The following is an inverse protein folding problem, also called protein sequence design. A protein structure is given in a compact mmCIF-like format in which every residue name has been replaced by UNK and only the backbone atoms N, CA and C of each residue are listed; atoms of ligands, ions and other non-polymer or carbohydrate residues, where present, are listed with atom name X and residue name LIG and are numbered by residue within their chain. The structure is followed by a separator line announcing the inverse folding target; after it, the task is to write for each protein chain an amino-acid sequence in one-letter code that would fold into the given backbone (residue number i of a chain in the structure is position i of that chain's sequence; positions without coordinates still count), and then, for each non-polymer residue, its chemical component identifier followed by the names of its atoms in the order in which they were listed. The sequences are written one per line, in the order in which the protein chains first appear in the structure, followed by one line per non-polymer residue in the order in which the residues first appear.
data_IF_495544169778
#
_entry.id   IF_495544169778
#
_cell.length_a   1.000
_cell.length_b   1.000
_cell.length_c   1.000
_cell.angle_alpha   90.00
_cell.angle_beta   90.00
_cell.angle_gamma   90.00
#
_symmetry.space_group_name_H-M   'P 1'
#
loop_
_entity.id
_entity.type
_entity.pdbx_description
1 polymer ?
#
# COMPACT_ATOMS: atom_id res chain seq x y z
N UNK A 1 -5.74 -8.32 -17.31
CA UNK A 1 -5.33 -9.01 -15.86
C UNK A 1 -6.32 -9.28 -14.71
N UNK A 2 -6.04 -11.02 -14.17
CA UNK A 2 -6.72 -11.18 -13.35
C UNK A 2 -6.16 -10.77 -12.15
N UNK A 3 -7.44 -10.26 -11.34
CA UNK A 3 -6.75 -9.36 -10.35
C UNK A 3 -6.43 -10.12 -9.07
N UNK A 4 -5.76 -10.10 -8.09
CA UNK A 4 -5.17 -11.04 -6.75
C UNK A 4 -7.05 -11.15 -6.29
N UNK A 5 -6.91 -12.37 -5.29
CA UNK A 5 -8.30 -13.04 -4.87
C UNK A 5 -8.29 -11.50 -3.50
N UNK A 6 -7.45 -10.69 -3.15
CA UNK A 6 -7.52 -9.63 -2.14
C UNK A 6 -7.43 -8.85 -3.03
N UNK A 7 -7.19 -8.14 -3.99
CA UNK A 7 -7.77 -6.98 -4.56
C UNK A 7 -8.85 -7.01 -5.13
N UNK A 8 -9.63 -8.41 -5.46
CA UNK A 8 -11.10 -8.18 -5.79
C UNK A 8 -12.05 -7.60 -4.49
N UNK A 9 -11.70 -8.51 -3.57
CA UNK A 9 -12.11 -8.14 -2.28
C UNK A 9 -11.88 -6.84 -1.45
N UNK A 10 -10.83 -6.47 -1.81
CA UNK A 10 -10.73 -4.58 -1.51
C UNK A 10 -11.56 -3.66 -2.36
N UNK A 11 -11.39 -4.06 -3.57
CA UNK A 11 -12.58 -3.64 -4.69
C UNK A 11 -14.00 -3.48 -4.22
N UNK A 12 -14.29 -4.84 -4.10
CA UNK A 12 -15.91 -5.21 -3.50
C UNK A 12 -15.80 -3.91 -2.11
N UNK A 13 -15.48 -4.51 -1.05
CA UNK A 13 -15.35 -3.06 0.05
C UNK A 13 -15.32 -2.30 -0.17
N UNK A 14 -14.43 -1.66 -1.05
CA UNK A 14 -15.09 -0.22 -1.63
C UNK A 14 -16.17 0.01 -2.28
N UNK A 15 -16.67 -0.56 -2.87
CA UNK A 15 -18.21 -0.31 -3.55
C UNK A 15 -19.44 -0.57 -2.46
N UNK A 16 -19.10 -1.35 -1.50
CA UNK A 16 -20.09 -1.95 -0.32
C UNK A 16 -19.93 -0.16 0.57
N UNK A 17 -18.56 -0.10 0.71
CA UNK A 17 -18.31 1.43 1.55
C UNK A 17 -19.39 2.55 0.96
N UNK A 18 -19.16 2.60 -0.14
CA UNK A 18 -19.54 3.80 -1.36
C UNK A 18 -21.24 3.85 -0.95
N UNK A 19 -21.66 2.57 -1.54
CA UNK A 19 -23.24 2.69 -0.96
C UNK A 19 -23.56 2.74 0.21
N UNK A 20 -23.28 2.13 1.47
CA UNK A 20 -23.55 2.62 2.35
C UNK A 20 -23.68 4.15 3.06
N UNK A 21 -22.33 4.70 2.36
CA UNK A 21 -22.24 6.28 2.45
C UNK A 21 -23.20 6.70 2.02
N UNK A 22 -23.91 6.64 0.41
CA UNK A 22 -25.36 7.00 -0.61
C UNK A 22 -26.15 6.74 0.34
N UNK A 23 -26.65 5.32 1.67
CA UNK A 23 -27.85 4.90 1.92
C UNK A 23 -27.59 5.95 3.38
N UNK A 24 -26.28 6.29 3.76
CA UNK A 24 -26.23 7.33 5.13
C UNK A 24 -26.72 8.44 4.74
N UNK A 25 -26.40 9.11 3.25
CA UNK A 25 -26.87 9.92 3.04
C UNK A 25 -28.26 10.34 3.14
N UNK A 26 -29.09 9.52 3.11
CA UNK A 26 -30.73 9.55 2.97
C UNK A 26 -31.41 8.99 4.17
N UNK A 27 -30.56 8.19 4.89
CA UNK A 27 -31.15 7.69 6.04
C UNK A 27 -31.59 8.85 7.58
N UNK A 28 -32.69 8.12 8.13
CA UNK A 28 -33.28 8.85 9.41
C UNK A 28 -32.01 8.97 10.50
N UNK A 29 -31.81 10.04 10.99
CA UNK A 29 -31.48 10.11 12.37
C UNK A 29 -30.71 8.61 13.23
N UNK A 30 -31.88 8.12 13.47
CA UNK A 30 -31.99 6.28 13.82
C UNK A 30 -31.37 5.48 13.25
N UNK A 31 -31.27 5.41 11.80
CA UNK A 31 -30.45 4.22 11.07
C UNK A 31 -28.94 4.99 10.92
N UNK A 32 -28.64 5.82 10.99
CA UNK A 32 -27.58 6.79 10.95
C UNK A 32 -26.42 6.11 11.82
N UNK A 33 -26.96 5.72 13.01
CA UNK A 33 -26.11 4.88 13.53
C UNK A 33 -26.01 3.80 13.82
N UNK A 34 -26.40 2.69 12.91
CA UNK A 34 -25.97 1.83 12.37
C UNK A 34 -25.47 1.72 11.05
N UNK A 35 -25.91 2.37 10.29
CA UNK A 35 -25.02 2.80 8.66
C UNK A 35 -23.35 2.87 9.32
N UNK A 36 -22.92 4.26 10.48
CA UNK A 36 -21.89 3.85 11.11
C UNK A 36 -21.23 3.01 11.09
N UNK A 37 -21.53 2.43 12.24
CA UNK A 37 -21.09 0.75 12.64
C UNK A 37 -20.97 0.08 11.68
N UNK A 38 -21.55 -0.32 10.28
CA UNK A 38 -21.91 -1.04 9.28
C UNK A 38 -20.38 -0.53 8.51
N UNK A 39 -20.40 1.00 8.29
CA UNK A 39 -19.36 1.42 7.79
C UNK A 39 -17.75 1.07 8.59
N UNK A 40 -17.69 1.40 9.71
CA UNK A 40 -16.43 1.23 10.28
C UNK A 40 -16.10 -0.29 9.81
N UNK A 41 -16.85 -1.43 10.27
CA UNK A 41 -16.39 -2.84 10.37
C UNK A 41 -16.34 -2.84 8.59
N UNK A 42 -16.39 -2.42 7.73
CA UNK A 42 -16.07 -2.30 6.70
C UNK A 42 -14.97 -1.80 6.05
N UNK A 43 -14.72 -0.90 6.91
CA UNK A 43 -13.40 -0.21 6.95
C UNK A 43 -12.48 -0.45 7.18
N UNK A 44 -12.87 -1.44 8.46
CA UNK A 44 -11.82 -2.21 9.19
C UNK A 44 -11.08 -3.29 8.51
N UNK A 45 -12.02 -4.12 7.68
CA UNK A 45 -11.83 -5.29 6.82
C UNK A 45 -11.06 -4.68 5.87
N UNK A 46 -11.08 -3.62 5.10
CA UNK A 46 -10.76 -3.30 4.42
C UNK A 46 -9.22 -2.83 4.66
N UNK A 47 -9.26 -2.13 5.89
CA UNK A 47 -7.87 -2.06 5.99
C UNK A 47 -6.96 -2.81 6.24
N UNK A 48 -7.43 -3.89 7.19
CA UNK A 48 -6.61 -4.74 7.47
C UNK A 48 -6.26 -6.33 6.20
N UNK A 49 -6.95 -6.28 4.66
CA UNK A 49 -6.65 -6.45 3.56
C UNK A 49 -5.36 -5.80 3.01
N UNK A 50 -5.43 -4.38 2.95
CA UNK A 50 -4.57 -3.40 2.22
C UNK A 50 -3.10 -3.39 3.36
N UNK A 51 -3.60 -3.55 4.18
CA UNK A 51 -2.11 -4.05 5.06
C UNK A 51 -1.59 -5.02 4.71
N UNK A 52 -2.23 -6.60 4.58
CA UNK A 52 -1.74 -7.62 4.34
C UNK A 52 -1.30 -7.47 2.97
N UNK A 53 -1.70 -6.97 2.09
CA UNK A 53 -1.01 -6.61 0.47
C UNK A 53 0.00 -6.02 0.89
N UNK A 54 0.41 -4.85 1.55
CA UNK A 54 1.64 -4.28 1.96
C UNK A 54 2.75 -4.94 2.23
N UNK A 55 2.20 -5.88 3.40
CA UNK A 55 3.02 -6.36 3.94
C UNK A 55 3.49 -7.65 2.96
N UNK A 56 3.15 -8.25 2.51
CA UNK A 56 3.02 -9.31 0.85
C UNK A 56 4.04 -8.41 0.25
N UNK A 57 3.52 -7.34 -0.59
CA UNK A 57 4.71 -6.81 -1.45
C UNK A 57 6.32 -6.56 -0.95
N UNK A 58 6.40 -5.56 0.18
CA UNK A 58 6.95 -5.41 1.00
C UNK A 58 8.25 -6.98 0.80
N UNK A 59 7.64 -7.76 1.62
CA UNK A 59 8.33 -8.65 1.90
C UNK A 59 8.82 -9.49 0.13
N UNK A 60 7.82 -9.31 -0.40
CA UNK A 60 8.91 -9.88 -1.87
C UNK A 60 9.85 -9.00 -2.22
N UNK A 61 9.67 -7.66 -2.06
CA UNK A 61 10.74 -7.02 -2.64
C UNK A 61 11.70 -6.76 -1.90
N UNK A 62 11.81 -6.67 -0.75
CA UNK A 62 12.90 -7.45 0.27
C UNK A 62 13.73 -8.76 -0.22
N UNK A 63 13.04 -9.73 -0.38
CA UNK A 63 13.57 -10.83 -1.34
C UNK A 63 14.08 -10.60 -2.69
N UNK A 64 13.74 -10.01 -3.85
CA UNK A 64 14.48 -9.36 -4.57
C UNK A 64 15.41 -8.66 -4.66
N UNK A 65 15.99 -7.68 -3.71
CA UNK A 65 17.04 -6.96 -3.36
C UNK A 65 18.16 -8.00 -2.47
N UNK A 66 17.44 -8.79 -1.97
CA UNK A 66 18.61 -9.98 -0.68
C UNK A 66 18.94 -10.70 -2.24
N UNK A 67 18.03 -11.18 -3.14
CA UNK A 67 18.84 -12.24 -4.55
C UNK A 67 19.80 -10.72 -5.03
N UNK A 68 19.47 -9.91 -5.42
CA UNK A 68 20.00 -9.06 -6.16
C UNK A 68 21.64 -9.10 -5.49
N UNK A 69 21.85 -8.57 -3.78
CA UNK A 69 23.03 -8.44 -3.52
C UNK A 69 23.85 -9.70 -3.39
N UNK A 70 22.97 -11.39 -2.78
CA UNK A 70 23.68 -12.61 -3.23
C UNK A 70 24.05 -12.30 -4.41
N UNK A 71 23.79 -12.30 -5.97
CA UNK A 71 23.90 -12.31 -6.89
C UNK A 71 25.54 -12.06 -7.52
N UNK A 72 25.37 -10.22 -7.06
CA UNK A 72 26.58 -9.52 -7.13
C UNK A 72 26.19 -8.27 -6.04
N UNK A 73 27.16 -8.49 -4.93
CA UNK A 73 27.45 -7.65 -4.28
C UNK A 73 27.83 -6.44 -4.91
N UNK A 74 28.75 -6.34 -5.10
CA UNK A 74 29.53 -4.85 -5.85
C UNK A 74 28.20 -4.28 -6.66
N UNK A 75 27.72 -4.81 -7.69
CA UNK A 75 26.42 -3.99 -8.41
C UNK A 75 26.09 -3.29 -7.70
N UNK A 76 25.12 -4.41 -6.71
CA UNK A 76 24.04 -3.74 -5.92
C UNK A 76 24.43 -2.62 -5.50
N UNK A 77 25.87 -2.52 -4.33
CA UNK A 77 26.24 -1.90 -3.59
C UNK A 77 26.48 -0.19 -4.69
N UNK A 78 27.32 -0.47 -5.73
CA UNK A 78 27.57 0.32 -6.69
C UNK A 78 26.31 0.97 -7.48
N UNK A 79 24.86 0.16 -7.45
CA UNK A 79 23.29 1.16 -7.82
C UNK A 79 22.86 1.33 -6.82
N UNK A 80 23.04 0.49 -5.11
CA UNK A 80 22.83 1.38 -4.48
C UNK A 80 23.17 3.34 -3.96
N UNK A 81 24.53 3.22 -4.08
CA UNK A 81 25.38 3.81 -3.56
C UNK A 81 25.16 5.49 -4.71
N UNK A 82 25.96 4.66 -5.70
CA UNK A 82 25.71 5.99 -6.63
C UNK A 82 24.51 6.52 -7.47
N UNK A 83 23.20 6.30 -7.11
CA UNK A 83 22.34 6.64 -7.31
C UNK A 83 22.44 7.99 -6.82
N UNK A 84 22.28 8.68 -5.69
CA UNK A 84 22.34 9.71 -5.25
C UNK A 84 23.77 10.59 -5.67
N UNK A 85 24.11 10.91 -7.12
CA UNK A 85 25.55 11.73 -7.49
C UNK A 85 24.74 13.09 -7.72
N UNK A 86 24.19 13.25 -6.57
CA UNK A 86 23.27 14.85 -7.26
C UNK A 86 23.84 15.77 -5.85
N UNK A 87 25.04 15.95 -5.96
CA UNK A 87 25.99 16.50 -5.08
C UNK A 87 27.45 17.30 -5.99
N UNK A 88 27.84 17.95 -7.24
CA UNK A 88 28.68 18.79 -7.20
C UNK A 88 29.57 18.87 -5.71
N UNK A 89 30.40 18.18 -5.40
CA UNK A 89 31.63 18.79 -4.66
C UNK A 89 32.53 19.77 -5.50
N UNK A 90 32.41 20.79 -5.46
CA UNK A 90 33.41 21.66 -5.96
C UNK A 90 34.65 21.88 -4.62
N UNK A 91 35.86 21.13 -5.07
CA UNK A 91 37.02 21.30 -4.14
C UNK A 91 37.89 22.42 -4.79
N UNK A 92 37.73 23.61 -3.79
CA UNK A 92 38.67 24.67 -3.73
C UNK A 92 39.74 23.62 -3.26
N UNK A 93 41.02 23.81 -4.46
CA UNK A 93 42.40 23.70 -3.91
C UNK A 93 43.24 24.76 -3.32
N UNK A 94 43.99 24.75 -2.45
CA UNK A 94 44.36 25.10 -1.71
C UNK A 94 46.04 25.34 -2.71
#
# INVERSE_FOLDING_TARGET
MKHNRRQQEIQTLRTEINDVTKQYRRANEEEKEGLNELRSILRERRNNLQRAERIRKARRERGKKRGMFVANSYKFTKATLDGTKAGSVKSTKE
#
